data_IF_296455251134
#
_entry.id   IF_296455251134
#
_cell.length_a   1.000
_cell.length_b   1.000
_cell.length_c   1.000
_cell.angle_alpha   90.00
_cell.angle_beta   90.00
_cell.angle_gamma   90.00
#
_symmetry.space_group_name_H-M   'P 1'
#
loop_
_entity.id
_entity.type
_entity.pdbx_description
1 polymer ?
#
# COMPACT_ATOMS: atom_id res chain seq x y z
N UNK A 1 58.99 37.41 31.59
CA UNK A 1 59.88 37.39 29.89
C UNK A 1 60.90 36.10 30.44
N UNK A 2 60.89 34.57 29.52
CA UNK A 2 61.54 33.65 29.10
C UNK A 2 60.40 33.02 28.12
N UNK A 3 59.96 33.02 26.93
CA UNK A 3 59.57 31.75 26.03
C UNK A 3 60.85 30.83 25.36
N UNK A 4 60.77 29.88 25.72
CA UNK A 4 61.13 28.69 25.55
C UNK A 4 60.39 27.67 24.64
N UNK A 5 59.63 27.63 23.72
CA UNK A 5 59.49 25.95 23.08
C UNK A 5 60.30 25.34 22.62
N UNK A 6 60.35 24.22 22.92
CA UNK A 6 60.75 23.08 22.35
C UNK A 6 60.26 21.78 21.93
N UNK A 7 59.64 21.41 20.81
CA UNK A 7 58.63 20.46 20.09
C UNK A 7 59.38 18.94 20.74
N UNK A 8 58.49 18.11 20.99
CA UNK A 8 58.75 16.25 20.94
C UNK A 8 57.45 15.71 20.21
N UNK A 9 57.75 15.27 19.36
CA UNK A 9 56.83 14.71 18.07
C UNK A 9 57.03 13.13 18.35
N UNK A 10 55.37 12.74 18.60
CA UNK A 10 55.34 11.46 19.14
C UNK A 10 54.06 11.25 17.93
N UNK A 11 53.94 10.37 17.06
CA UNK A 11 53.53 9.68 16.11
C UNK A 11 52.55 8.28 17.03
N UNK A 12 51.29 8.87 17.61
CA UNK A 12 50.55 7.39 17.68
C UNK A 12 49.03 7.08 16.73
N UNK A 13 49.12 6.38 16.21
CA UNK A 13 48.07 5.53 15.88
C UNK A 13 46.99 5.11 16.23
N UNK A 14 46.08 5.28 15.61
CA UNK A 14 44.44 4.44 16.05
C UNK A 14 43.65 4.86 16.74
N UNK A 15 42.83 5.19 16.63
CA UNK A 15 41.32 5.36 17.30
C UNK A 15 40.13 6.20 16.41
N UNK A 16 40.30 5.59 15.50
CA UNK A 16 38.58 5.38 14.12
C UNK A 16 37.19 5.05 15.01
N UNK A 17 36.44 6.37 15.90
CA UNK A 17 35.50 6.04 16.28
C UNK A 17 34.35 5.70 15.85
N UNK A 18 34.46 4.33 14.81
CA UNK A 18 33.27 4.44 13.83
C UNK A 18 31.95 4.52 14.64
N UNK A 19 31.52 5.98 15.06
CA UNK A 19 29.79 5.89 15.19
C UNK A 19 29.26 5.25 14.25
N UNK A 20 28.97 4.07 15.10
CA UNK A 20 27.53 3.44 14.49
C UNK A 20 26.57 3.95 14.43
N UNK A 21 26.07 4.98 13.78
CA UNK A 21 24.46 5.70 13.27
C UNK A 21 23.54 3.97 13.05
N UNK A 22 23.15 3.74 14.45
CA UNK A 22 22.05 2.79 14.19
C UNK A 22 20.38 3.85 13.83
N UNK A 23 20.83 3.90 12.10
CA UNK A 23 19.70 4.29 11.11
C UNK A 23 18.78 3.52 11.57
N UNK A 24 17.54 4.23 12.77
CA UNK A 24 16.47 3.06 12.60
C UNK A 24 15.94 3.36 11.46
N UNK A 25 15.63 2.33 10.86
CA UNK A 25 14.46 2.27 10.13
C UNK A 25 13.39 2.33 10.43
N UNK A 26 12.53 3.55 10.37
CA UNK A 26 11.57 3.19 10.30
C UNK A 26 10.90 2.49 9.22
N UNK A 27 10.64 1.40 10.11
CA UNK A 27 9.31 0.90 8.57
C UNK A 27 8.28 1.33 8.65
N UNK A 28 8.60 2.69 7.56
CA UNK A 28 7.48 3.27 6.45
C UNK A 28 6.22 2.20 6.09
N UNK A 29 5.02 1.62 7.17
CA UNK A 29 4.25 0.82 6.74
C UNK A 29 3.82 1.77 5.52
N UNK A 30 3.63 0.83 4.48
CA UNK A 30 2.85 1.58 2.65
C UNK A 30 1.95 1.95 3.32
N UNK A 31 1.59 3.29 2.50
CA UNK A 31 0.24 4.00 2.62
C UNK A 31 -0.65 3.07 1.97
N UNK A 32 -2.39 3.60 2.30
CA UNK A 32 -2.93 2.73 1.05
C UNK A 32 -3.23 3.34 -0.32
N UNK A 33 -2.59 4.14 -0.85
CA UNK A 33 -2.50 4.51 -1.99
C UNK A 33 -1.46 3.45 -2.56
N UNK A 34 -0.03 3.00 -2.17
CA UNK A 34 0.52 2.61 -2.10
C UNK A 34 0.75 1.19 -2.39
N UNK A 35 -0.27 0.59 -1.29
CA UNK A 35 -0.78 -0.84 -1.41
C UNK A 35 -1.70 -1.26 -2.43
N UNK A 36 -2.45 0.12 -2.56
CA UNK A 36 -3.78 -0.37 -3.84
C UNK A 36 -3.10 -0.11 -5.18
N UNK A 37 -1.91 0.72 -5.47
CA UNK A 37 -0.62 0.41 -6.42
C UNK A 37 -0.52 -0.76 -6.80
N UNK A 38 0.15 -1.63 -5.84
CA UNK A 38 1.41 -3.03 -5.69
C UNK A 38 -0.08 -4.17 -6.03
N UNK A 39 -1.38 -3.85 -5.83
CA UNK A 39 -2.51 -5.03 -5.92
C UNK A 39 -2.67 -4.49 -7.15
N UNK A 40 -3.18 -3.44 -7.88
CA UNK A 40 -3.37 -3.19 -9.30
C UNK A 40 -2.34 -3.89 -10.15
N UNK A 41 -1.13 -3.61 -9.76
CA UNK A 41 0.14 -4.34 -10.26
C UNK A 41 0.10 -5.80 -10.68
N UNK A 42 0.15 -6.16 -9.92
CA UNK A 42 -0.11 -7.58 -9.51
C UNK A 42 -0.98 -8.34 -10.53
N UNK A 43 -2.15 -7.58 -10.15
CA UNK A 43 -3.19 -8.26 -11.22
C UNK A 43 -3.12 -7.40 -12.44
N UNK A 44 -2.81 -6.91 -12.99
CA UNK A 44 -2.04 -6.23 -14.78
C UNK A 44 -0.92 -7.33 -15.20
N UNK A 45 0.02 -7.62 -14.13
CA UNK A 45 0.97 -8.77 -14.21
C UNK A 45 0.23 -10.39 -14.38
N UNK A 46 -0.74 -10.32 -14.33
CA UNK A 46 -1.36 -12.19 -13.86
C UNK A 46 -1.23 -12.55 -12.70
N UNK A 47 -0.64 -11.80 -11.51
CA UNK A 47 -0.21 -12.07 -10.20
C UNK A 47 -1.25 -12.27 -9.71
N UNK A 48 -2.64 -13.32 -9.47
CA UNK A 48 -3.70 -13.41 -8.64
C UNK A 48 -2.95 -13.37 -7.04
N UNK A 49 -2.26 -14.08 -6.77
CA UNK A 49 -1.71 -14.06 -4.85
C UNK A 49 -1.07 -12.36 -4.62
N UNK A 50 -0.41 -11.99 -5.94
CA UNK A 50 -0.54 -10.56 -5.14
C UNK A 50 -1.46 -9.43 -5.23
N UNK A 51 -2.29 -9.49 -6.33
CA UNK A 51 -3.92 -9.27 -6.37
C UNK A 51 -5.01 -9.12 -4.79
N UNK A 52 -4.51 -10.48 -4.98
CA UNK A 52 -5.46 -10.82 -3.58
C UNK A 52 -4.97 -10.11 -2.05
N UNK A 53 -3.17 -10.30 -1.78
CA UNK A 53 -2.43 -9.45 -0.97
C UNK A 53 -3.48 -7.91 -0.37
N UNK A 54 -3.94 -7.52 -1.58
CA UNK A 54 -4.72 -6.27 -1.41
C UNK A 54 -5.76 -6.46 -0.35
N UNK A 55 -6.48 -7.62 -0.29
CA UNK A 55 -7.87 -7.87 0.81
C UNK A 55 -7.69 -8.30 1.58
N UNK A 56 -8.63 -8.53 2.86
CA UNK A 56 -8.44 -8.74 3.95
C UNK A 56 -8.68 -10.78 3.53
N UNK A 57 -7.89 -11.30 4.82
CA UNK A 57 -7.67 -12.78 4.86
C UNK A 57 -9.15 -13.19 4.53
N UNK A 58 -10.17 -12.51 5.38
CA UNK A 58 -11.63 -12.91 5.10
C UNK A 58 -12.32 -12.89 3.88
N UNK A 59 -11.54 -11.95 3.23
CA UNK A 59 -12.52 -11.33 1.52
C UNK A 59 -11.75 -11.77 0.77
N UNK A 60 -10.71 -12.49 0.83
CA UNK A 60 -9.76 -13.30 -0.18
C UNK A 60 -10.87 -14.65 -0.72
N UNK A 61 -11.40 -15.31 0.10
CA UNK A 61 -12.28 -16.34 -0.78
C UNK A 61 -13.27 -16.18 -1.36
N UNK A 62 -13.91 -15.16 -1.30
CA UNK A 62 -14.90 -14.70 -2.47
C UNK A 62 -14.41 -14.08 -3.22
N UNK A 63 -13.52 -13.07 -3.10
CA UNK A 63 -12.60 -12.41 -4.68
C UNK A 63 -12.28 -13.63 -5.68
N UNK A 64 -11.59 -14.74 -4.92
CA UNK A 64 -10.88 -15.69 -5.58
C UNK A 64 -12.39 -16.47 -6.17
N UNK A 65 -13.47 -16.84 -5.58
CA UNK A 65 -14.46 -17.06 -5.87
C UNK A 65 -15.17 -16.50 -7.29
N UNK A 66 -15.27 -15.44 -7.01
CA UNK A 66 -15.93 -14.44 -8.21
C UNK A 66 -14.88 -14.79 -9.64
N UNK A 67 -13.52 -14.15 -9.13
CA UNK A 67 -12.58 -14.59 -10.36
C UNK A 67 -13.11 -15.46 -11.26
N UNK A 68 -12.97 -16.66 -10.78
CA UNK A 68 -13.11 -18.37 -11.23
C UNK A 68 -14.34 -18.16 -11.78
N UNK A 69 -15.26 -17.97 -11.11
CA UNK A 69 -16.55 -17.58 -11.61
C UNK A 69 -16.97 -16.61 -12.94
N UNK A 70 -16.66 -16.01 -13.05
CA UNK A 70 -15.83 -14.77 -13.87
C UNK A 70 -15.51 -15.37 -15.33
N UNK A 71 -14.58 -16.16 -14.95
CA UNK A 71 -13.49 -16.64 -15.97
C UNK A 71 -14.35 -17.87 -16.65
N UNK A 72 -14.61 -18.73 -15.51
CA UNK A 72 -15.59 -19.83 -16.25
C UNK A 72 -16.63 -19.78 -16.69
N UNK A 73 -17.53 -18.52 -16.45
CA UNK A 73 -18.84 -18.13 -17.09
C UNK A 73 -18.44 -17.27 -18.66
N UNK A 74 -17.45 -16.77 -19.01
CA UNK A 74 -16.75 -15.50 -20.00
C UNK A 74 -17.30 -14.33 -19.59
N UNK A 75 -17.52 -14.28 -18.42
CA UNK A 75 -18.13 -12.82 -17.70
C UNK A 75 -17.16 -11.86 -17.54
N UNK A 76 -16.49 -11.27 -18.43
CA UNK A 76 -15.40 -10.36 -18.16
C UNK A 76 -15.58 -9.25 -17.67
N UNK A 77 -17.19 -8.89 -17.68
CA UNK A 77 -17.53 -7.69 -17.21
C UNK A 77 -17.72 -7.59 -15.52
N UNK A 78 -17.90 -8.73 -14.94
CA UNK A 78 -18.01 -8.94 -13.51
C UNK A 78 -16.57 -9.46 -12.60
N UNK A 79 -15.75 -9.74 -13.34
CA UNK A 79 -14.59 -10.31 -13.13
C UNK A 79 -13.75 -8.75 -12.34
N UNK A 80 -13.63 -9.37 -10.72
CA UNK A 80 -13.34 -8.39 -9.50
C UNK A 80 -11.63 -7.31 -9.70
N UNK A 81 -10.72 -8.04 -10.85
CA UNK A 81 -9.83 -7.67 -11.41
C UNK A 81 -10.09 -6.15 -12.32
N UNK A 82 -11.27 -6.08 -13.50
CA UNK A 82 -11.88 -4.74 -13.85
C UNK A 82 -12.33 -3.90 -13.14
N UNK A 83 -12.80 -4.43 -12.16
CA UNK A 83 -13.69 -3.36 -11.21
C UNK A 83 -13.05 -2.83 -10.14
N UNK A 84 -11.93 -3.51 -9.98
CA UNK A 84 -11.33 -2.80 -8.84
C UNK A 84 -9.49 -2.16 -9.26
N UNK A 85 -9.42 -2.62 -10.37
CA UNK A 85 -8.26 -1.89 -10.73
C UNK A 85 -7.92 -0.46 -11.92
N UNK A 86 -8.00 -0.01 -11.46
CA UNK A 86 -8.02 1.29 -12.22
C UNK A 86 -6.50 2.22 -12.45
N UNK A 87 -6.46 3.08 -13.08
CA UNK A 87 -4.84 3.55 -14.07
C UNK A 87 -4.40 4.65 -12.74
N UNK A 88 -4.74 4.96 -11.77
CA UNK A 88 -4.57 6.49 -10.93
C UNK A 88 -5.41 6.17 -9.92
N UNK A 89 -5.13 6.81 -8.76
CA UNK A 89 -5.43 7.19 -7.86
C UNK A 89 -5.22 8.76 -7.71
N UNK A 90 -6.36 9.61 -7.57
CA UNK A 90 -6.49 11.00 -7.96
C UNK A 90 -6.41 11.35 -6.58
N UNK A 91 -6.86 11.01 -5.27
CA UNK A 91 -7.00 11.23 -4.04
C UNK A 91 -7.25 10.25 -3.09
N UNK A 92 -6.77 10.52 -2.23
CA UNK A 92 -6.39 10.38 -0.45
C UNK A 92 -7.28 10.78 0.54
N UNK A 93 -8.11 10.42 1.26
CA UNK A 93 -8.69 10.82 2.37
C UNK A 93 -8.97 9.92 4.05
N UNK A 94 -7.60 9.64 4.72
CA UNK A 94 -8.05 8.90 5.99
C UNK A 94 -8.51 9.77 6.86
N UNK A 95 -9.38 8.60 7.48
CA UNK A 95 -9.99 8.86 8.24
C UNK A 95 -9.80 7.81 9.40
N UNK A 96 -9.64 8.03 10.50
CA UNK A 96 -8.36 7.08 11.93
C UNK A 96 -8.32 5.86 11.08
N UNK A 97 -9.06 4.56 11.46
CA UNK A 97 -8.64 3.09 10.52
C UNK A 97 -9.65 3.08 9.36
N UNK A 98 -9.19 3.82 8.21
CA UNK A 98 -10.22 3.89 7.17
C UNK A 98 -9.67 4.49 6.09
N UNK A 99 -9.10 4.77 5.40
CA UNK A 99 -8.97 5.85 3.99
C UNK A 99 -9.66 5.61 2.92
N UNK A 100 -10.09 6.51 2.19
CA UNK A 100 -10.89 6.54 0.88
C UNK A 100 -10.21 6.66 -0.11
N UNK A 101 -10.18 6.18 -1.61
CA UNK A 101 -9.30 6.20 -2.60
C UNK A 101 -10.16 7.26 -3.65
N UNK A 102 -10.17 8.17 -4.10
CA UNK A 102 -10.31 8.22 -5.24
C UNK A 102 -9.76 8.02 -6.70
N UNK A 103 -9.97 6.63 -7.27
CA UNK A 103 -9.58 6.07 -8.75
C UNK A 103 -9.78 6.61 -9.62
N UNK A 104 -9.33 6.46 -10.90
CA UNK A 104 -9.70 6.71 -12.19
C UNK A 104 -9.11 5.86 -13.06
N UNK A 105 -9.81 5.98 -14.32
CA UNK A 105 -9.25 4.67 -15.57
C UNK A 105 -10.26 5.04 -16.55
N UNK A 106 -9.71 5.33 -17.60
CA UNK A 106 -10.39 6.28 -19.60
C UNK A 106 -11.64 6.71 -19.26
N UNK A 107 -12.47 7.70 -18.05
CA UNK A 107 -13.08 8.35 -17.82
C UNK A 107 -14.04 7.39 -17.04
N UNK A 108 -13.97 6.27 -16.55
CA UNK A 108 -14.60 5.64 -15.04
C UNK A 108 -13.79 6.74 -13.86
N UNK A 109 -14.76 6.65 -12.79
CA UNK A 109 -14.26 7.08 -11.45
C UNK A 109 -15.18 6.32 -10.63
N UNK A 110 -14.52 6.03 -8.96
CA UNK A 110 -14.52 5.41 -8.39
C UNK A 110 -13.91 5.38 -6.89
N UNK A 111 -14.73 5.30 -6.23
CA UNK A 111 -14.36 5.26 -4.96
C UNK A 111 -13.89 4.29 -3.86
N UNK A 112 -12.99 3.97 -3.88
CA UNK A 112 -12.35 2.52 -2.85
C UNK A 112 -12.23 2.59 -1.09
N UNK A 113 -12.98 2.27 -0.83
CA UNK A 113 -12.88 2.12 1.08
C UNK A 113 -11.87 0.77 1.33
N UNK A 114 -10.85 1.15 2.04
CA UNK A 114 -9.45 0.88 2.54
C UNK A 114 -10.32 0.94 4.07
N UNK A 115 -9.58 -0.49 4.84
CA UNK A 115 -9.30 -0.14 6.34
C UNK A 115 -7.81 -0.65 6.66
N UNK A 116 -7.65 0.21 8.16
CA UNK A 116 -6.23 -0.83 8.45
C UNK A 116 -6.80 -1.58 9.47
N UNK A 117 -5.37 -2.94 9.32
CA UNK A 117 -5.81 -3.76 9.75
C UNK A 117 -4.15 -4.02 10.30
N UNK A 118 -4.12 -5.15 11.30
CA UNK A 118 -2.81 -5.57 12.26
C UNK A 118 -1.65 -5.43 11.15
N UNK A 119 -2.28 -5.92 9.74
CA UNK A 119 -1.39 -6.61 8.20
C UNK A 119 -1.03 -5.54 7.86
N UNK A 120 -1.34 -4.06 7.62
CA UNK A 120 -1.40 -2.97 6.84
C UNK A 120 -2.86 -2.58 6.16
N UNK A 121 -2.40 -1.81 5.80
CA UNK A 121 -4.09 -1.07 4.62
C UNK A 121 -4.54 -2.40 4.09
N UNK A 122 -5.85 -2.27 3.82
CA UNK A 122 -6.28 -4.10 3.19
C UNK A 122 -7.76 -3.39 2.39
N UNK A 123 -8.18 -3.80 1.26
CA UNK A 123 -9.44 -4.03 1.38
C UNK A 123 -10.57 -5.24 1.67
N UNK A 124 -11.76 -4.49 2.43
CA UNK A 124 -12.66 -5.64 3.60
C UNK A 124 -13.91 -5.35 2.13
N UNK A 125 -14.23 -6.97 1.43
CA UNK A 125 -14.96 -6.48 0.65
C UNK A 125 -16.60 -6.35 1.26
N UNK A 126 -17.17 -6.76 2.36
CA UNK A 126 -17.88 -6.11 3.00
C UNK A 126 -18.26 -4.67 3.35
N UNK A 127 -17.13 -4.06 3.51
CA UNK A 127 -16.93 -2.89 4.35
C UNK A 127 -17.12 -1.78 2.79
N UNK A 128 -16.47 -2.24 1.84
CA UNK A 128 -16.39 -1.50 0.56
C UNK A 128 -17.98 -1.63 -0.27
N UNK A 129 -19.05 -2.71 -0.08
CA UNK A 129 -19.59 -2.99 -0.54
C UNK A 129 -21.15 -2.32 0.74
N UNK A 130 -20.88 -2.01 1.81
CA UNK A 130 -21.86 -1.61 2.64
C UNK A 130 -21.59 0.24 1.99
N UNK A 131 -20.07 1.02 1.77
CA UNK A 131 -19.97 2.10 1.12
C UNK A 131 -20.48 2.46 0.44
N UNK A 132 -20.89 1.65 -0.58
CA UNK A 132 -20.68 1.78 -2.46
C UNK A 132 -22.71 1.85 -1.97
N UNK A 133 -23.02 1.18 -1.62
CA UNK A 133 -24.78 1.54 -1.05
C UNK A 133 -24.93 2.90 -0.37
N UNK A 134 -24.71 2.91 0.36
CA UNK A 134 -24.58 4.51 1.16
C UNK A 134 -24.51 5.29 0.34
N UNK A 135 -22.79 5.43 -0.25
CA UNK A 135 -23.12 6.76 -1.94
C UNK A 135 -24.28 6.53 -2.60
N UNK A 136 -24.90 4.89 -3.00
CA UNK A 136 -26.01 5.52 -4.06
C UNK A 136 -27.35 5.81 -2.76
N UNK A 137 -27.34 6.15 -1.92
CA UNK A 137 -28.80 6.63 -1.14
C UNK A 137 -28.73 7.95 -1.11
N UNK A 138 -27.63 8.44 -0.86
CA UNK A 138 -26.98 10.20 -0.87
C UNK A 138 -27.16 10.66 -1.91
N UNK A 139 -27.41 10.10 -3.55
CA UNK A 139 -27.41 10.54 -4.77
C UNK A 139 -28.72 11.05 -4.82
#
# INVERSE_FOLDING_TARGET
>A
MKVVTMAGKGRFVFGLLATLALGGLAACDPGPSEVYYSMSTAAEMGDLDGFLAGFTKESQPLIKAQISLSEAYDQKADNPVRQLVFDSVDGVTTEDDSAILEVSSGGRNQKIKMIKTDDGWRIDTKVLAEYWEDLKKNR
#
